data_IF_360667930147
#
_entry.id   IF_360667930147
#
_cell.length_a   1.000
_cell.length_b   1.000
_cell.length_c   1.000
_cell.angle_alpha   90.00
_cell.angle_beta   90.00
_cell.angle_gamma   90.00
#
_symmetry.space_group_name_H-M   'P 1'
#
loop_
_entity.id
_entity.type
_entity.pdbx_description
1 polymer ?
#
# COMPACT_ATOMS: atom_id res chain seq x y z
N UNK A 1 18.78 12.12 6.65
CA UNK A 1 19.36 11.04 6.42
C UNK A 1 19.58 10.04 5.31
N UNK A 2 20.28 9.39 4.46
CA UNK A 2 20.34 8.96 3.14
C UNK A 2 19.64 7.34 3.71
N UNK A 3 19.07 6.93 2.64
CA UNK A 3 19.27 5.16 2.43
C UNK A 3 20.54 4.40 2.10
N UNK A 4 20.78 3.41 2.05
CA UNK A 4 22.29 3.21 2.39
C UNK A 4 23.34 3.38 1.42
N UNK A 5 22.34 3.19 -0.14
CA UNK A 5 23.10 3.83 -1.22
C UNK A 5 23.48 4.91 -1.50
N UNK A 6 22.64 6.25 -0.51
CA UNK A 6 23.08 7.95 -0.63
C UNK A 6 22.14 8.66 -1.34
N UNK A 7 21.02 7.93 -2.24
CA UNK A 7 20.68 8.07 -3.11
C UNK A 7 18.49 8.67 -2.63
N UNK A 8 18.64 8.68 -1.58
CA UNK A 8 17.29 9.01 -1.02
C UNK A 8 17.49 9.50 0.40
N UNK A 9 17.04 10.37 0.76
CA UNK A 9 17.05 11.61 1.78
C UNK A 9 14.97 11.35 2.35
N UNK A 10 15.41 10.86 3.76
CA UNK A 10 13.65 11.08 3.99
C UNK A 10 13.77 12.35 4.84
N UNK A 11 12.60 12.97 5.44
CA UNK A 11 11.91 13.97 6.31
C UNK A 11 11.82 13.32 7.51
N UNK A 12 11.40 12.04 7.84
CA UNK A 12 10.98 11.29 9.29
C UNK A 12 12.64 10.12 9.15
N UNK A 13 13.52 9.94 10.17
CA UNK A 13 14.48 9.09 9.98
C UNK A 13 13.58 7.91 10.26
N UNK A 14 14.18 6.81 9.68
CA UNK A 14 13.75 5.35 9.74
C UNK A 14 14.93 4.27 9.40
N UNK A 15 14.71 2.79 9.36
CA UNK A 15 15.45 2.03 8.60
C UNK A 15 14.53 1.46 7.62
N UNK A 16 15.03 0.78 6.23
CA UNK A 16 14.53 0.31 5.19
C UNK A 16 14.21 -1.28 5.53
N UNK A 17 13.98 -2.37 5.75
CA UNK A 17 13.65 -3.47 6.10
C UNK A 17 13.76 -4.99 5.17
N UNK A 18 12.19 -4.47 4.09
CA UNK A 18 11.72 -5.43 3.39
C UNK A 18 11.95 -4.54 1.84
N UNK A 19 11.71 -5.23 0.80
CA UNK A 19 11.17 -4.54 -0.52
C UNK A 19 10.27 -5.76 -1.00
N UNK A 20 9.45 -4.55 -1.77
CA UNK A 20 8.65 -6.22 -2.56
C UNK A 20 9.44 -6.22 -3.88
N UNK A 21 8.79 -6.71 -5.17
CA UNK A 21 9.65 -7.14 -6.18
C UNK A 21 9.50 -6.21 -6.99
N UNK A 22 8.92 -4.84 -7.22
CA UNK A 22 8.78 -4.03 -7.97
C UNK A 22 9.96 -3.00 -7.79
N UNK A 23 11.15 -3.07 -6.43
CA UNK A 23 11.93 -1.97 -6.43
C UNK A 23 11.38 -1.30 -5.23
N UNK A 24 10.48 -1.15 -4.70
CA UNK A 24 9.47 -0.44 -3.61
C UNK A 24 10.01 -1.03 -2.07
N UNK A 25 10.42 -0.41 -1.51
CA UNK A 25 11.00 -0.54 -0.09
C UNK A 25 10.07 -0.21 1.36
N UNK A 26 9.94 -1.17 2.24
CA UNK A 26 9.67 -1.04 3.34
C UNK A 26 10.48 -0.17 4.65
N UNK A 27 9.78 0.84 5.02
CA UNK A 27 10.82 1.86 6.30
C UNK A 27 10.27 1.64 7.30
N UNK A 28 10.77 1.03 8.66
CA UNK A 28 10.47 1.37 9.73
C UNK A 28 10.71 2.72 10.06
N UNK A 29 9.86 3.81 10.71
CA UNK A 29 9.93 4.84 11.25
C UNK A 29 10.52 5.12 12.74
N UNK A 30 10.97 6.06 12.61
CA UNK A 30 10.90 6.72 14.16
C UNK A 30 10.52 6.81 15.22
N UNK A 31 8.94 7.11 14.35
CA UNK A 31 7.73 7.14 15.29
C UNK A 31 7.11 6.11 15.31
N UNK A 32 7.56 4.82 15.21
CA UNK A 32 7.16 3.63 14.87
C UNK A 32 6.60 2.76 14.17
N UNK A 33 5.90 3.86 13.20
CA UNK A 33 4.77 3.58 12.15
C UNK A 33 5.84 3.00 11.08
N UNK A 34 4.93 2.27 10.14
CA UNK A 34 5.58 2.11 8.97
C UNK A 34 5.54 2.76 7.46
N UNK A 35 6.79 3.32 6.96
CA UNK A 35 6.63 4.19 5.69
C UNK A 35 6.72 2.91 4.43
N UNK A 36 6.53 3.54 3.42
CA UNK A 36 6.65 2.94 2.13
C UNK A 36 7.10 3.96 1.18
N UNK A 37 8.13 3.24 0.48
CA UNK A 37 9.05 4.06 -1.18
C UNK A 37 8.48 3.35 -2.16
N UNK A 38 7.40 3.91 -3.28
CA UNK A 38 7.22 3.13 -4.41
C UNK A 38 8.62 2.97 -5.22
N UNK A 39 8.65 2.19 -6.04
CA UNK A 39 9.35 2.60 -6.72
C UNK A 39 9.49 3.71 -7.84
N UNK A 40 7.83 3.88 -8.47
CA UNK A 40 6.74 4.89 -9.11
C UNK A 40 7.32 6.08 -8.57
N UNK A 41 7.95 6.53 -7.40
CA UNK A 41 7.79 7.65 -6.73
C UNK A 41 6.69 8.35 -5.51
N UNK A 42 5.96 7.41 -5.72
CA UNK A 42 5.08 7.92 -4.42
C UNK A 42 5.57 7.49 -2.95
N UNK A 43 5.69 8.43 -1.89
CA UNK A 43 6.14 8.31 -0.89
C UNK A 43 4.71 8.74 0.50
N UNK A 44 4.72 7.46 1.52
CA UNK A 44 3.90 7.65 2.38
C UNK A 44 3.88 6.53 3.66
N UNK A 45 2.89 6.54 4.66
CA UNK A 45 2.63 5.94 5.45
C UNK A 45 1.42 4.72 5.15
N UNK A 46 2.07 3.51 5.35
CA UNK A 46 1.14 2.68 4.86
C UNK A 46 0.75 1.68 6.28
N UNK A 47 1.11 1.30 7.58
CA UNK A 47 0.51 1.26 8.83
C UNK A 47 1.35 1.47 9.68
N UNK A 48 0.46 1.50 10.69
CA UNK A 48 0.72 1.94 12.10
C UNK A 48 1.77 1.54 13.05
N UNK A 49 2.07 0.37 12.92
CA UNK A 49 3.54 -0.81 13.30
C UNK A 49 3.61 -1.55 12.16
N UNK A 50 4.45 -2.77 12.67
CA UNK A 50 4.38 -3.96 12.04
C UNK A 50 3.67 -5.10 12.00
N UNK A 51 2.55 -4.92 13.25
CA UNK A 51 1.47 -5.71 13.20
C UNK A 51 0.52 -5.58 12.37
N UNK A 52 0.00 -4.09 12.36
CA UNK A 52 -0.70 -3.51 11.27
C UNK A 52 -0.33 -3.80 9.81
N UNK A 53 1.20 -3.64 9.62
CA UNK A 53 1.62 -4.06 7.98
C UNK A 53 1.36 -5.56 7.77
N UNK A 54 0.91 -6.51 9.04
CA UNK A 54 0.78 -7.86 8.09
C UNK A 54 -0.69 -7.77 8.19
N UNK A 55 -1.44 -6.93 8.85
CA UNK A 55 -2.86 -7.14 8.74
C UNK A 55 -3.00 -6.53 7.37
N UNK A 56 -2.81 -5.62 6.78
CA UNK A 56 -3.25 -4.95 6.03
C UNK A 56 -3.07 -5.88 4.56
N UNK A 57 -1.48 -6.87 4.61
CA UNK A 57 -0.89 -7.22 3.92
C UNK A 57 -1.71 -8.87 3.73
N UNK A 58 -1.48 -9.58 4.69
CA UNK A 58 -2.83 -10.48 4.81
C UNK A 58 -4.39 -9.98 3.87
N UNK A 59 -5.06 -9.04 4.52
CA UNK A 59 -6.37 -8.80 4.05
C UNK A 59 -6.47 -8.11 2.93
N UNK A 60 -5.52 -7.12 2.05
CA UNK A 60 -5.07 -6.59 0.96
C UNK A 60 -4.37 -6.64 0.41
N UNK A 61 -3.66 -7.52 0.00
CA UNK A 61 -2.25 -7.64 -0.38
C UNK A 61 -1.64 -6.50 -1.84
N UNK A 62 -2.91 -6.47 -2.47
CA UNK A 62 -2.73 -5.62 -3.58
C UNK A 62 -3.26 -4.13 -3.65
N UNK A 63 -2.81 -3.93 -1.90
CA UNK A 63 -3.25 -2.11 -1.71
C UNK A 63 -2.64 -1.10 -2.82
N UNK A 64 -1.78 -1.25 -3.32
CA UNK A 64 -1.30 -0.87 -4.40
C UNK A 64 -2.19 -0.07 -5.65
N UNK A 65 -3.17 -1.05 -5.86
CA UNK A 65 -4.19 -0.82 -6.94
C UNK A 65 -4.88 0.51 -5.87
N UNK A 66 -5.23 0.84 -5.17
CA UNK A 66 -6.04 1.42 -3.91
C UNK A 66 -4.93 3.04 -3.54
N UNK A 67 -3.80 3.38 -4.12
CA UNK A 67 -3.56 4.56 -4.05
C UNK A 67 -4.22 5.85 -5.43
N UNK A 68 -5.36 6.04 -4.90
CA UNK A 68 -6.25 6.64 -5.86
C UNK A 68 -7.09 7.07 -4.58
N UNK A 69 -7.24 8.53 -4.79
CA UNK A 69 -7.99 9.64 -3.61
C UNK A 69 -9.27 9.29 -3.87
N UNK A 70 -9.71 9.34 -5.06
CA UNK A 70 -11.10 9.40 -5.32
C UNK A 70 -12.19 8.23 -4.71
N UNK A 71 -11.14 7.17 -4.69
CA UNK A 71 -12.12 5.79 -4.41
C UNK A 71 -12.46 6.13 -2.70
N UNK A 72 -11.84 7.20 -1.85
CA UNK A 72 -11.94 7.10 -0.49
C UNK A 72 -13.42 7.80 -0.23
N UNK A 73 -13.72 8.30 -1.01
CA UNK A 73 -14.79 9.55 -1.12
C UNK A 73 -16.28 9.10 -1.36
N UNK A 74 -15.79 7.40 -1.72
CA UNK A 74 -17.47 6.90 -1.59
C UNK A 74 -17.30 5.94 -1.09
N UNK A 75 -17.40 5.32 0.09
CA UNK A 75 -17.47 3.78 0.39
C UNK A 75 -18.11 3.20 -0.55
N UNK A 76 -19.10 3.40 -1.09
CA UNK A 76 -20.08 2.27 -1.93
C UNK A 76 -18.85 1.86 -3.51
N UNK A 77 -18.46 3.16 -3.62
CA UNK A 77 -17.61 3.04 -5.02
C UNK A 77 -16.16 1.84 -4.18
N UNK A 78 -15.47 2.62 -2.59
CA UNK A 78 -14.81 1.82 -2.75
C UNK A 78 -15.04 0.19 -2.47
N UNK A 79 -16.22 -0.29 -2.20
CA UNK A 79 -16.85 -1.71 -2.19
C UNK A 79 -16.63 -2.12 -3.24
N UNK A 80 -17.55 -1.50 -4.02
CA UNK A 80 -17.55 -1.74 -5.42
C UNK A 80 -15.97 -2.62 -6.46
N UNK A 81 -15.30 -1.54 -5.92
CA UNK A 81 -13.77 -1.47 -6.57
C UNK A 81 -12.88 -2.33 -5.89
N UNK A 82 -12.55 -2.56 -4.49
CA UNK A 82 -12.40 -3.68 -3.92
C UNK A 82 -12.72 -5.32 -4.01
N UNK A 83 -13.98 -5.08 -4.00
CA UNK A 83 -14.75 -7.19 -4.85
C UNK A 83 -14.32 -7.26 -6.32
N UNK A 84 -14.11 -6.12 -7.34
CA UNK A 84 -13.40 -6.42 -8.23
C UNK A 84 -12.01 -6.74 -8.72
N UNK A 85 -11.30 -5.92 -7.37
CA UNK A 85 -10.07 -6.42 -7.70
C UNK A 85 -9.32 -7.84 -7.09
N UNK A 86 -10.01 -7.84 -5.62
CA UNK A 86 -10.13 -9.10 -5.19
C UNK A 86 -10.11 -10.10 -6.10
N UNK A 87 -11.32 -10.15 -6.77
CA UNK A 87 -11.81 -11.45 -7.82
C UNK A 87 -10.93 -11.32 -8.63
N UNK A 88 -10.51 -10.37 -9.49
CA UNK A 88 -9.59 -10.27 -10.53
C UNK A 88 -8.40 -10.69 -9.86
N UNK A 89 -7.39 -10.65 -8.72
CA UNK A 89 -6.17 -11.10 -8.38
C UNK A 89 -6.48 -12.53 -8.49
N UNK A 90 -7.83 -13.15 -7.47
CA UNK A 90 -8.12 -14.49 -7.00
C UNK A 90 -7.42 -15.20 -8.10
N UNK A 91 -8.16 -14.59 -9.81
CA UNK A 91 -8.65 -15.25 -11.04
C UNK A 91 -7.30 -15.43 -11.64
N UNK A 92 -6.41 -14.48 -11.82
CA UNK A 92 -4.76 -14.29 -11.96
C UNK A 92 -3.98 -15.71 -10.94
N UNK A 93 -4.03 -15.49 -9.84
CA UNK A 93 -3.28 -16.24 -8.73
C UNK A 93 -3.75 -17.82 -8.83
N UNK A 94 -4.73 -18.09 -9.52
CA UNK A 94 -5.23 -19.49 -9.69
C UNK A 94 -4.50 -19.70 -11.64
N UNK A 95 -4.11 -18.96 -12.51
CA UNK A 95 -3.68 -19.31 -13.52
C UNK A 95 -2.42 -19.22 -13.65
N UNK A 96 -1.66 -18.60 -12.48
CA UNK A 96 -0.05 -18.90 -12.56
C UNK A 96 0.20 -20.02 -11.27
N UNK A 97 -0.48 -20.52 -10.42
CA UNK A 97 -0.20 -21.37 -9.32
C UNK A 97 -1.12 -22.50 -9.08
N UNK A 98 -0.86 -23.36 -8.68
CA UNK A 98 -1.71 -24.56 -8.14
C UNK A 98 -1.90 -24.49 -6.35
N UNK A 99 -2.06 -23.58 -6.24
CA UNK A 99 -2.53 -23.27 -4.82
C UNK A 99 -3.69 -22.38 -4.98
N UNK A 100 -4.22 -22.41 -3.74
CA UNK A 100 -5.87 -21.77 -3.37
C UNK A 100 -5.65 -20.63 -2.54
N UNK A 101 -5.84 -19.51 -2.76
CA UNK A 101 -5.43 -18.22 -2.67
C UNK A 101 -6.42 -18.06 -1.02
N UNK A 102 -7.68 -18.63 -1.11
CA UNK A 102 -8.22 -18.51 0.25
C UNK A 102 -8.08 -19.64 1.11
N UNK A 103 -7.20 -20.69 0.73
CA UNK A 103 -6.58 -21.05 1.73
C UNK A 103 -5.35 -20.84 2.24
N UNK A 104 -4.19 -20.19 1.32
CA UNK A 104 -3.17 -19.75 1.46
C UNK A 104 -3.32 -18.67 2.19
N UNK A 105 -3.90 -17.31 2.46
CA UNK A 105 -4.57 -16.24 3.02
C UNK A 105 -4.96 -17.06 4.10
N UNK A 106 -5.85 -17.79 4.35
CA UNK A 106 -6.20 -18.72 6.03
C UNK A 106 -5.49 -19.26 6.55
N UNK A 107 -4.23 -20.04 6.06
CA UNK A 107 -3.21 -20.45 6.73
C UNK A 107 -2.34 -19.66 7.10
N UNK A 108 -1.91 -18.37 6.73
CA UNK A 108 -1.06 -16.92 7.11
C UNK A 108 -1.77 -16.40 8.16
N UNK A 109 -3.24 -16.07 7.28
CA UNK A 109 -3.86 -15.74 9.12
C UNK A 109 -3.81 -16.02 10.09
N UNK A 110 -3.90 -17.22 10.06
CA UNK A 110 -4.28 -18.31 11.43
C UNK A 110 -2.46 -18.55 12.35
N UNK A 111 -1.59 -18.76 11.15
CA UNK A 111 0.08 -18.69 11.93
C UNK A 111 0.54 -17.65 12.19
N UNK A 112 -0.23 -16.18 11.96
CA UNK A 112 0.40 -14.87 12.75
C UNK A 112 -0.87 -14.41 13.33
N UNK A 113 -1.64 -15.57 13.58
CA UNK A 113 -3.03 -14.66 14.69
C UNK A 113 -3.65 -13.41 14.63
N UNK A 114 -3.95 -13.40 13.11
CA UNK A 114 -4.81 -12.50 12.49
C UNK A 114 -6.04 -13.02 11.91
N UNK A 115 -6.96 -12.22 12.11
CA UNK A 115 -8.51 -12.26 11.31
C UNK A 115 -8.44 -12.12 10.13
N UNK A 116 -9.25 -12.99 9.28
CA UNK A 116 -9.70 -12.16 7.89
C UNK A 116 -10.78 -11.28 8.01
N UNK A 117 -10.27 -10.39 7.47
CA UNK A 117 -11.77 -9.57 7.20
C UNK A 117 -12.34 -9.45 5.75
N UNK A 118 -13.66 -9.93 5.98
CA UNK A 118 -14.91 -9.72 5.44
C UNK A 118 -15.22 -8.86 5.27
N UNK A 119 -14.77 -7.59 5.04
CA UNK A 119 -14.93 -5.80 4.52
C UNK A 119 -13.76 -5.70 4.14
N UNK A 120 -12.82 -5.68 3.28
CA UNK A 120 -11.62 -4.93 3.20
C UNK A 120 -11.69 -3.20 3.33
N UNK A 121 -12.85 -3.34 2.34
CA UNK A 121 -12.90 -1.54 2.18
C UNK A 121 -13.32 -0.83 3.41
N UNK A 122 -13.94 -1.42 3.89
CA UNK A 122 -14.20 -0.76 5.49
C UNK A 122 -13.33 -0.57 6.56
N UNK A 123 -12.69 -2.23 7.03
CA UNK A 123 -12.18 -2.67 7.87
C UNK A 123 -10.51 -2.59 7.72
N UNK A 124 -10.21 -2.32 6.24
CA UNK A 124 -8.41 -2.74 5.64
C UNK A 124 -8.67 -1.32 5.26
N UNK A 125 -9.03 -0.69 4.28
CA UNK A 125 -8.97 0.34 3.19
C UNK A 125 -9.08 1.65 3.85
N UNK A 126 -9.83 1.63 4.93
CA UNK A 126 -10.01 3.18 5.35
C UNK A 126 -9.48 3.41 6.34
N UNK A 127 -8.00 2.31 7.55
CA UNK A 127 -7.34 2.50 7.87
C UNK A 127 -6.11 2.63 7.75
N UNK A 128 -5.87 1.96 6.80
CA UNK A 128 -5.02 2.16 5.38
C UNK A 128 -4.71 3.93 4.98
N UNK A 129 -6.08 4.11 4.46
CA UNK A 129 -6.53 5.85 3.93
C UNK A 129 -6.12 6.77 5.05
N UNK A 130 -6.30 6.35 6.40
CA UNK A 130 -6.42 6.83 7.51
C UNK A 130 -4.53 7.23 7.32
N UNK A 131 -4.24 6.30 8.08
CA UNK A 131 -2.68 6.39 8.05
C UNK A 131 -1.90 6.74 7.23
N UNK A 132 -2.18 6.68 5.30
CA UNK A 132 -1.23 7.36 4.54
C UNK A 132 -1.93 8.73 4.50
N UNK A 133 -2.70 9.42 4.73
CA UNK A 133 -2.93 10.39 4.80
C UNK A 133 -2.80 11.44 6.23
N UNK A 134 -2.12 10.77 7.10
CA UNK A 134 -1.50 11.27 8.62
C UNK A 134 -0.49 12.37 8.54
N UNK A 135 -1.03 13.78 9.42
CA UNK A 135 0.19 14.68 8.88
C UNK A 135 1.11 14.36 10.65
N UNK A 136 2.21 14.91 10.34
CA UNK A 136 2.64 15.54 9.21
C UNK A 136 3.11 14.67 8.10
N UNK A 137 3.38 13.97 6.66
CA UNK A 137 3.30 13.41 5.66
C UNK A 137 4.64 13.12 6.35
N UNK A 138 5.18 11.55 5.59
CA UNK A 138 6.20 10.74 5.38
C UNK A 138 7.11 11.18 3.93
N UNK A 139 7.35 11.90 3.68
CA UNK A 139 7.87 11.90 2.52
C UNK A 139 9.79 11.80 2.20
N UNK A 140 10.08 11.70 0.66
CA UNK A 140 11.16 10.80 0.32
C UNK A 140 11.55 11.95 -0.60
N UNK A 141 13.00 12.71 -0.51
CA UNK A 141 13.52 13.22 -1.71
C UNK A 141 14.86 12.43 -2.21
N UNK A 142 14.24 12.44 -3.57
CA UNK A 142 15.58 11.31 -4.36
C UNK A 142 16.52 12.49 -5.05
N UNK A 143 18.12 11.94 -5.06
CA UNK A 143 19.23 12.65 -5.41
C UNK A 143 19.20 12.33 -6.70
N UNK A 144 19.16 12.83 -8.06
CA UNK A 144 19.18 12.38 -9.04
C UNK A 144 21.08 12.69 -9.08
N UNK A 145 21.24 11.88 -10.55
CA UNK A 145 22.50 11.62 -10.66
C UNK A 145 23.12 13.21 -11.71
N UNK A 146 22.22 13.96 -11.72
CA UNK A 146 23.03 15.35 -12.32
C UNK A 146 22.93 16.39 -11.16
N UNK A 147 22.29 16.09 -10.14
CA UNK A 147 22.61 16.88 -8.75
C UNK A 147 20.64 17.48 -8.78
N UNK A 148 20.07 16.88 -9.60
CA UNK A 148 18.86 17.89 -8.96
C UNK A 148 18.02 17.17 -7.63
N UNK A 149 17.05 17.62 -7.07
CA UNK A 149 16.31 16.75 -5.94
C UNK A 149 14.94 16.63 -6.44
N UNK A 150 14.54 15.53 -6.48
CA UNK A 150 12.97 15.23 -6.57
C UNK A 150 12.13 15.13 -5.40
N UNK A 151 10.96 15.77 -4.93
CA UNK A 151 10.10 15.28 -3.72
C UNK A 151 9.28 14.11 -4.29
N UNK A 152 9.26 13.36 -3.46
CA UNK A 152 8.21 12.10 -3.91
C UNK A 152 6.96 12.80 -4.04
N UNK A 153 5.54 12.36 -4.62
CA UNK A 153 4.74 12.16 -4.71
C UNK A 153 4.09 11.40 -3.49
N UNK A 154 2.68 12.35 -2.76
CA UNK A 154 1.83 11.30 -1.50
C UNK A 154 1.48 9.97 -2.05
N UNK A 155 1.72 8.79 -1.01
CA UNK A 155 1.48 7.72 -1.54
C UNK A 155 -0.11 7.52 -2.33
N UNK A 156 -1.15 7.76 -1.93
CA UNK A 156 -2.28 8.49 -2.41
C UNK A 156 -2.34 9.29 -3.19
N UNK A 157 -1.82 9.35 -4.53
CA UNK A 157 -1.68 10.26 -5.22
C UNK A 157 -2.63 10.16 -6.83
N UNK A 158 -2.59 8.50 -7.26
CA UNK A 158 -2.94 8.24 -8.52
C UNK A 158 -4.56 8.84 -9.07
N UNK A 159 -4.82 9.42 -10.11
CA UNK A 159 -5.41 9.77 -10.68
C UNK A 159 -6.44 8.34 -10.92
N UNK A 160 -7.80 8.78 -10.83
CA UNK A 160 -8.90 8.03 -11.25
C UNK A 160 -9.02 7.44 -12.47
N UNK A 161 -8.96 6.61 -13.02
CA UNK A 161 -9.45 5.84 -14.43
C UNK A 161 -10.28 5.99 -14.76
N UNK A 162 -10.33 6.42 -15.80
CA UNK A 162 -11.77 6.58 -16.90
C UNK A 162 -12.22 5.10 -16.75
N UNK A 163 -12.13 3.72 -16.45
CA UNK A 163 -12.37 3.03 -16.82
C UNK A 163 -13.34 2.87 -15.36
N UNK A 164 -12.63 3.16 -14.79
CA UNK A 164 -13.61 3.07 -13.29
C UNK A 164 -14.46 3.93 -12.89
N UNK A 165 -14.25 5.06 -13.67
CA UNK A 165 -15.46 6.27 -14.14
C UNK A 165 -16.65 5.80 -14.47
N UNK A 166 -16.72 4.80 -15.58
CA UNK A 166 -17.16 4.36 -16.75
C UNK A 166 -17.99 3.20 -16.27
N UNK A 167 -17.75 2.71 -14.84
CA UNK A 167 -18.06 1.18 -14.82
C UNK A 167 -18.53 0.82 -13.40
N UNK A 168 -17.75 1.65 -12.58
CA UNK A 168 -18.20 1.73 -11.10
C UNK A 168 -18.31 2.71 -10.15
N UNK A 169 -18.76 4.02 -11.04
CA UNK A 169 -18.73 5.62 -10.97
C UNK A 169 -20.38 5.76 -11.36
N UNK A 170 -21.35 4.96 -10.67
CA UNK A 170 -22.71 5.32 -11.09
C UNK A 170 -22.70 5.55 -8.75
#
# INVERSE_FOLDING_TARGET
>A
MYNEDGHITWNIEGKAFASDASGGEFVLLSDGTIGFNSSEGETGRIAENIKELFSLLVNCPCFFDFLIPDLYKDKILLKKYADKIEKQYREEFKDITNYDWDEIKSEIARELDFPIDDNIAENTLMKFFEIATKEPQYQATYHEDDGSLTLSEPLISRPMGDWIRKNLGE
#
